data_IF_155058348680
#
_entry.id   IF_155058348680
#
_cell.length_a   1.000
_cell.length_b   1.000
_cell.length_c   1.000
_cell.angle_alpha   90.00
_cell.angle_beta   90.00
_cell.angle_gamma   90.00
#
_symmetry.space_group_name_H-M   'P 1'
#
loop_
_entity.id
_entity.type
_entity.pdbx_description
1 polymer ?
#
# COMPACT_ATOMS: atom_id res chain seq x y z
N UNK A 1 -6.83 -19.35 -7.96
CA UNK A 1 -6.35 -18.32 -7.13
C UNK A 1 -7.03 -17.98 -5.82
N UNK A 2 -7.83 -16.26 -6.69
CA UNK A 2 -8.97 -15.99 -5.95
C UNK A 2 -9.91 -16.68 -5.09
N UNK A 3 -10.56 -17.77 -5.58
CA UNK A 3 -11.58 -18.75 -5.05
C UNK A 3 -10.84 -19.59 -4.10
N UNK A 4 -9.96 -19.83 -3.74
CA UNK A 4 -9.51 -20.67 -2.93
C UNK A 4 -9.59 -19.50 -1.68
N UNK A 5 -8.67 -18.51 -1.70
CA UNK A 5 -8.43 -17.25 -0.96
C UNK A 5 -10.07 -17.14 -0.49
N UNK A 6 -10.90 -16.93 -1.31
CA UNK A 6 -12.24 -16.16 -0.95
C UNK A 6 -13.09 -17.50 -0.04
N UNK A 7 -12.54 -18.03 -0.46
CA UNK A 7 -13.50 -19.43 0.10
C UNK A 7 -12.90 -19.40 1.87
N UNK A 8 -11.87 -19.52 2.42
CA UNK A 8 -10.99 -19.49 2.95
C UNK A 8 -11.68 -18.13 4.15
N UNK A 9 -11.63 -16.72 3.40
CA UNK A 9 -12.01 -15.77 4.14
C UNK A 9 -13.30 -15.81 4.47
N UNK A 10 -14.24 -15.86 3.46
CA UNK A 10 -15.51 -16.79 4.17
C UNK A 10 -15.52 -17.20 5.33
N UNK A 11 -14.94 -18.77 5.19
CA UNK A 11 -14.92 -18.99 6.19
C UNK A 11 -14.34 -18.55 7.92
N UNK A 12 -13.75 -17.93 7.72
CA UNK A 12 -13.49 -17.10 8.78
C UNK A 12 -14.63 -16.00 9.08
N UNK A 13 -15.08 -15.42 8.15
CA UNK A 13 -16.50 -14.29 8.77
C UNK A 13 -17.05 -15.28 8.88
N UNK A 14 -17.58 -16.61 8.33
CA UNK A 14 -18.73 -17.01 8.70
C UNK A 14 -18.44 -17.64 10.31
N UNK A 15 -17.32 -18.14 10.87
CA UNK A 15 -17.03 -18.25 11.84
C UNK A 15 -16.87 -17.17 13.23
N UNK A 16 -16.69 -16.67 12.44
CA UNK A 16 -17.07 -15.01 13.40
C UNK A 16 -18.00 -13.78 12.66
N UNK A 17 -19.30 -14.09 12.80
CA UNK A 17 -19.95 -13.05 11.95
C UNK A 17 -20.17 -11.72 12.45
N UNK A 18 -19.47 -11.21 14.04
CA UNK A 18 -19.46 -10.09 14.41
C UNK A 18 -18.90 -9.46 14.75
N UNK A 19 -17.60 -10.14 13.89
CA UNK A 19 -16.62 -9.29 14.02
C UNK A 19 -16.79 -8.42 12.53
N UNK A 20 -17.01 -7.20 12.26
CA UNK A 20 -16.96 -6.24 11.09
C UNK A 20 -15.43 -5.81 11.22
N UNK A 21 -14.59 -5.90 10.18
CA UNK A 21 -13.04 -5.05 10.55
C UNK A 21 -13.43 -3.69 9.91
N UNK A 22 -12.98 -2.98 10.42
CA UNK A 22 -12.99 -1.50 9.98
C UNK A 22 -11.81 -1.44 8.82
N UNK A 23 -10.70 -2.07 9.05
CA UNK A 23 -9.59 -1.54 8.66
C UNK A 23 -8.65 -3.55 8.19
N UNK A 24 -8.42 -3.43 6.92
CA UNK A 24 -7.54 -4.45 6.71
C UNK A 24 -5.90 -4.45 6.28
N UNK A 25 -5.45 -4.51 7.13
CA UNK A 25 -3.92 -4.83 6.69
C UNK A 25 -3.32 -5.98 5.75
N UNK A 26 -2.56 -5.91 4.90
CA UNK A 26 -2.68 -6.75 3.45
C UNK A 26 -1.14 -6.48 3.09
N UNK A 27 -0.50 -7.52 2.60
CA UNK A 27 0.70 -7.21 1.27
C UNK A 27 0.03 -6.63 0.06
N UNK A 28 0.35 -6.69 -0.96
CA UNK A 28 0.22 -6.61 -1.94
C UNK A 28 0.19 -7.98 -3.01
N UNK A 29 -0.95 -8.32 -2.41
CA UNK A 29 -1.38 -9.94 -3.16
C UNK A 29 -2.73 -9.42 -4.36
N UNK A 30 -2.71 -9.59 -5.30
CA UNK A 30 -3.84 -9.31 -6.08
C UNK A 30 -4.95 -10.29 -5.68
N UNK A 31 -4.87 -11.76 -5.71
CA UNK A 31 -6.03 -12.59 -5.11
C UNK A 31 -6.28 -12.19 -3.83
N UNK A 32 -5.70 -12.16 -2.76
CA UNK A 32 -5.78 -11.88 -1.76
C UNK A 32 -6.43 -10.62 -1.29
N UNK A 33 -6.47 -9.63 -2.08
CA UNK A 33 -7.00 -8.32 -2.04
C UNK A 33 -8.41 -8.17 -2.87
N UNK A 34 -8.87 -9.24 -3.88
CA UNK A 34 -9.74 -9.39 -4.42
C UNK A 34 -10.86 -10.27 -3.83
N UNK A 35 -10.49 -10.70 -2.76
CA UNK A 35 -10.88 -11.99 -1.95
C UNK A 35 -11.16 -11.15 -0.52
N UNK A 36 -10.39 -10.23 0.06
CA UNK A 36 -11.13 -9.54 0.75
C UNK A 36 -11.68 -8.12 0.45
N UNK A 37 -11.39 -8.09 -0.25
CA UNK A 37 -13.07 -6.74 -1.57
C UNK A 37 -14.45 -7.65 -1.66
N UNK A 38 -14.03 -8.79 -2.04
CA UNK A 38 -15.59 -9.19 -1.76
C UNK A 38 -16.33 -9.96 -0.71
N UNK A 39 -15.54 -10.19 0.90
CA UNK A 39 -15.93 -10.92 2.08
C UNK A 39 -16.11 -9.85 2.65
N UNK A 40 -15.53 -8.44 2.65
CA UNK A 40 -15.85 -7.07 3.44
C UNK A 40 -15.89 -6.25 2.47
N UNK A 41 -16.73 -6.07 1.78
CA UNK A 41 -16.81 -4.94 0.87
C UNK A 41 -16.81 -3.67 1.45
N UNK A 42 -17.07 -3.45 2.91
CA UNK A 42 -16.82 -2.19 3.44
C UNK A 42 -15.87 -1.50 4.35
N UNK A 43 -15.01 -3.04 4.79
CA UNK A 43 -13.81 -2.65 4.97
C UNK A 43 -12.84 -1.38 4.24
N UNK A 44 -11.81 -0.93 4.98
CA UNK A 44 -10.73 -0.29 4.24
C UNK A 44 -9.16 -1.70 4.06
N UNK A 45 -8.97 -1.39 2.81
CA UNK A 45 -7.93 -2.48 2.64
C UNK A 45 -6.32 -1.81 2.41
N UNK A 46 -5.50 -1.57 3.34
CA UNK A 46 -4.39 -1.16 3.85
C UNK A 46 -3.28 -1.77 3.36
N UNK A 47 -2.20 -1.41 2.78
CA UNK A 47 -1.25 -2.63 2.68
C UNK A 47 -0.22 -2.04 3.87
N UNK A 48 1.02 -3.07 4.01
CA UNK A 48 2.13 -2.72 5.01
C UNK A 48 2.78 -1.54 4.51
N UNK A 49 3.15 -0.55 4.88
CA UNK A 49 4.09 0.40 4.72
C UNK A 49 5.72 -0.42 4.61
N UNK A 50 6.37 -1.08 4.98
CA UNK A 50 7.30 -2.04 5.01
C UNK A 50 7.55 -2.69 3.91
N UNK A 51 6.13 -3.39 3.48
CA UNK A 51 5.86 -4.02 2.33
C UNK A 51 5.97 -3.53 1.10
N UNK A 52 5.17 -2.53 0.73
CA UNK A 52 5.64 -1.34 -0.33
C UNK A 52 6.70 -0.79 -0.30
N UNK A 53 7.28 -0.39 0.59
CA UNK A 53 8.52 -0.34 0.33
C UNK A 53 9.92 -1.00 -0.20
N UNK A 54 9.46 -2.11 0.31
CA UNK A 54 10.30 -3.35 -0.09
C UNK A 54 9.93 -3.97 -1.41
N UNK A 55 8.71 -3.75 -1.69
CA UNK A 55 7.96 -4.16 -3.56
C UNK A 55 9.25 -3.09 -4.42
N UNK A 56 8.94 -1.79 -3.66
CA UNK A 56 9.30 -0.74 -4.51
C UNK A 56 11.15 -1.06 -4.67
N UNK A 57 11.29 -1.21 -3.81
CA UNK A 57 12.98 -1.20 -4.13
C UNK A 57 13.33 -2.30 -4.72
N UNK A 58 12.95 -3.81 -4.36
CA UNK A 58 12.92 -4.58 -5.38
C UNK A 58 13.28 -4.37 -7.24
N UNK A 59 12.94 -2.87 -7.57
CA UNK A 59 12.66 -2.87 -8.99
C UNK A 59 13.87 -1.73 -9.30
N UNK A 60 14.71 -1.64 -8.32
CA UNK A 60 16.11 -0.71 -8.82
C UNK A 60 16.64 -1.04 -7.88
N UNK A 61 18.08 -0.91 -8.25
CA UNK A 61 19.44 -1.00 -7.93
C UNK A 61 19.53 0.19 -6.81
N UNK A 62 19.40 0.06 -5.33
CA UNK A 62 19.53 0.91 -4.59
C UNK A 62 21.07 1.75 -4.16
N UNK A 63 21.81 0.84 -4.16
CA UNK A 63 23.16 1.53 -4.11
C UNK A 63 23.98 2.76 -5.36
N UNK A 64 22.91 2.42 -6.63
CA UNK A 64 23.13 3.52 -7.98
C UNK A 64 22.66 4.77 -7.72
N UNK A 65 20.63 4.67 -7.33
CA UNK A 65 20.27 5.23 -6.86
C UNK A 65 19.49 5.69 -5.39
N UNK A 66 20.86 6.14 -4.66
CA UNK A 66 20.31 6.77 -3.24
C UNK A 66 19.73 7.57 -2.77
N UNK A 67 19.49 8.71 -3.28
CA UNK A 67 19.11 10.36 -3.34
C UNK A 67 17.86 9.54 -3.87
N UNK A 68 16.92 9.02 -4.78
CA UNK A 68 16.11 8.67 -5.45
C UNK A 68 15.02 7.89 -4.08
N UNK A 69 16.21 6.87 -3.80
CA UNK A 69 15.31 5.75 -2.60
C UNK A 69 15.19 6.42 -1.29
N UNK A 70 15.85 7.50 -1.58
CA UNK A 70 15.73 8.65 0.27
C UNK A 70 14.30 9.59 0.17
N UNK A 71 13.82 9.79 -1.55
CA UNK A 71 12.98 10.58 -1.41
C UNK A 71 11.77 9.48 -1.91
N UNK A 72 11.70 8.32 -2.16
CA UNK A 72 10.53 7.19 -2.35
C UNK A 72 10.20 7.16 -0.82
N UNK A 73 11.09 7.07 0.54
CA UNK A 73 10.67 6.92 1.46
C UNK A 73 10.07 7.93 1.81
N UNK A 74 10.28 9.16 1.91
CA UNK A 74 10.17 10.44 2.48
C UNK A 74 8.79 10.19 1.67
N UNK A 75 8.22 10.09 0.86
CA UNK A 75 7.20 10.03 -0.53
C UNK A 75 6.02 9.13 -0.16
N UNK A 76 6.84 7.89 0.64
CA UNK A 76 5.48 7.15 1.52
C UNK A 76 5.02 6.60 2.49
N UNK A 77 5.81 8.29 3.13
CA UNK A 77 6.02 8.49 4.72
C UNK A 77 4.87 9.26 5.04
N UNK A 78 5.42 10.80 4.21
CA UNK A 78 4.33 11.95 4.45
C UNK A 78 3.02 11.84 5.07
N UNK A 79 2.29 12.44 5.59
CA UNK A 79 1.29 12.65 6.03
C UNK A 79 0.90 14.07 5.00
N UNK A 80 1.52 14.90 4.94
CA UNK A 80 0.72 16.22 4.02
C UNK A 80 1.23 16.16 2.63
N UNK A 81 -0.21 16.43 2.29
CA UNK A 81 -0.66 16.33 0.40
C UNK A 81 0.27 16.98 -0.03
N UNK A 82 0.41 17.95 -0.05
CA UNK A 82 1.28 19.26 -0.63
C UNK A 82 2.68 18.61 -0.62
N UNK A 83 3.33 17.94 0.11
CA UNK A 83 4.71 17.64 0.31
C UNK A 83 4.76 16.23 -0.27
N UNK A 84 3.64 15.56 -0.58
CA UNK A 84 3.72 14.51 -1.15
C UNK A 84 3.63 14.71 -3.23
N UNK A 85 2.74 15.96 -2.99
CA UNK A 85 2.46 16.32 -4.77
C UNK A 85 4.03 16.22 -4.50
N UNK A 86 4.96 17.66 -4.11
CA UNK A 86 5.98 18.04 -4.26
C UNK A 86 6.90 16.92 -4.63
N UNK A 87 7.26 15.82 -3.20
CA UNK A 87 8.41 15.12 -3.84
C UNK A 87 7.63 14.32 -4.91
N UNK A 88 6.39 13.53 -5.49
CA UNK A 88 6.16 13.00 -6.78
C UNK A 88 6.74 13.64 -8.04
N UNK A 89 6.85 15.24 -7.98
CA UNK A 89 7.15 15.87 -8.66
C UNK A 89 9.38 16.33 -8.90
N UNK A 90 8.93 15.97 -8.06
CA UNK A 90 11.01 16.35 -7.99
C UNK A 90 10.88 14.71 -8.58
N UNK A 91 10.39 13.28 -8.36
CA UNK A 91 11.08 12.14 -8.77
C UNK A 91 10.74 12.51 -10.66
N UNK A 92 9.28 12.42 -10.69
CA UNK A 92 9.20 12.66 -12.11
C UNK A 92 9.42 13.34 -13.02
N UNK A 93 10.15 14.38 -12.59
CA UNK A 93 10.67 15.39 -13.73
C UNK A 93 12.58 15.24 -13.17
N UNK A 94 12.90 14.58 -12.23
CA UNK A 94 14.15 14.81 -12.34
C UNK A 94 15.02 14.06 -13.67
N UNK A 95 15.94 14.31 -14.20
CA UNK A 95 16.53 13.90 -15.50
C UNK A 95 17.43 12.70 -15.25
N UNK A 96 17.84 12.34 -13.81
CA UNK A 96 18.65 11.26 -13.75
C UNK A 96 17.65 10.29 -13.57
N UNK A 97 16.64 10.25 -13.08
CA UNK A 97 15.70 8.93 -12.99
C UNK A 97 15.31 8.62 -14.04
N UNK A 98 15.46 7.16 -14.07
CA UNK A 98 15.37 5.98 -15.57
C UNK A 98 13.91 6.40 -15.37
N UNK A 99 13.52 6.65 -17.24
CA UNK A 99 12.12 6.72 -17.20
C UNK A 99 10.97 5.11 -16.51
N UNK A 100 11.55 4.44 -17.17
CA UNK A 100 11.30 2.99 -16.42
C UNK A 100 10.31 2.81 -15.09
N UNK A 101 12.07 3.37 -14.11
CA UNK A 101 11.21 3.56 -12.77
C UNK A 101 10.28 4.38 -12.26
N UNK A 102 10.02 5.56 -13.22
CA UNK A 102 9.11 6.81 -13.12
C UNK A 102 7.58 5.79 -13.28
N UNK A 103 8.04 5.32 -14.89
CA UNK A 103 6.49 4.73 -15.47
C UNK A 103 6.33 3.72 -14.15
N UNK A 104 6.89 2.65 -14.02
CA UNK A 104 6.21 1.69 -12.27
C UNK A 104 6.06 2.24 -11.56
N UNK A 105 6.37 3.45 -10.68
CA UNK A 105 5.75 3.58 -9.35
C UNK A 105 4.55 4.26 -9.82
N UNK A 106 4.18 5.45 -11.22
CA UNK A 106 3.02 5.59 -11.82
C UNK A 106 1.85 5.18 -11.81
N UNK A 107 2.37 3.86 -12.35
CA UNK A 107 1.33 2.49 -13.10
C UNK A 107 0.99 1.70 -12.00
N UNK A 108 1.95 1.34 -11.20
CA UNK A 108 1.59 0.17 -10.20
C UNK A 108 1.45 0.54 -8.64
N UNK A 109 1.91 1.91 -8.39
CA UNK A 109 1.24 2.26 -7.10
C UNK A 109 1.06 4.18 -7.24
N UNK A 110 0.59 4.55 -8.01
CA UNK A 110 -0.14 5.98 -7.47
C UNK A 110 -1.36 5.40 -8.02
N UNK A 111 -1.97 4.44 -8.90
CA UNK A 111 -2.80 3.86 -8.97
C UNK A 111 -4.16 3.79 -7.77
N UNK A 112 -3.61 3.03 -6.63
CA UNK A 112 -3.39 2.64 -5.71
C UNK A 112 -3.08 3.44 -4.33
N UNK A 113 -2.57 4.28 -4.51
CA UNK A 113 -2.24 5.56 -3.11
C UNK A 113 -3.10 5.61 -2.06
N UNK A 114 -4.26 4.76 -2.50
CA UNK A 114 -5.44 4.77 -1.32
C UNK A 114 -5.08 3.37 -0.45
N UNK A 115 -4.38 2.56 -0.39
CA UNK A 115 -3.87 1.92 -0.28
C UNK A 115 -2.96 1.84 1.02
N UNK A 116 -1.65 2.57 0.06
CA UNK A 116 -0.30 2.50 0.88
C UNK A 116 0.31 4.10 1.43
N UNK A 117 -0.40 4.94 1.22
CA UNK A 117 0.29 6.27 1.12
C UNK A 117 -0.84 6.89 2.69
N UNK A 118 0.03 7.32 3.63
CA UNK A 118 -0.52 7.74 5.06
C UNK A 118 -0.89 9.13 4.42
N UNK A 119 -1.03 10.19 3.27
CA UNK A 119 -1.78 10.94 2.88
C UNK A 119 -3.51 10.39 2.67
N UNK A 120 -3.71 8.99 2.20
CA UNK A 120 -5.09 8.51 2.16
C UNK A 120 -5.11 7.99 3.38
N UNK A 121 -4.37 7.86 4.80
CA UNK A 121 -4.42 7.27 6.01
C UNK A 121 -4.80 8.43 6.90
N UNK A 122 -4.70 9.37 6.97
CA UNK A 122 -4.53 10.59 7.51
C UNK A 122 -6.14 10.98 8.28
N UNK A 123 -7.18 10.62 7.84
CA UNK A 123 -8.33 10.64 8.34
C UNK A 123 -8.92 9.10 8.97
N UNK A 124 -8.11 8.37 9.02
CA UNK A 124 -8.63 6.82 8.95
C UNK A 124 -8.22 6.10 10.69
N UNK A 125 -8.55 7.18 11.58
CA UNK A 125 -8.88 6.69 12.83
C UNK A 125 -7.54 5.88 14.01
N UNK A 126 -7.52 5.28 14.38
CA UNK A 126 -6.24 4.64 15.06
C UNK A 126 -5.30 3.75 14.50
N UNK A 127 -5.44 3.70 13.14
CA UNK A 127 -5.01 2.74 12.59
C UNK A 127 -3.30 3.61 11.92
N UNK A 128 -3.82 4.78 12.18
CA UNK A 128 -2.94 5.90 11.35
C UNK A 128 -1.39 5.93 11.42
N UNK A 129 -1.27 5.37 12.92
CA UNK A 129 0.27 5.20 13.09
C UNK A 129 0.47 3.87 12.83
N UNK A 130 -0.39 2.86 12.67
CA UNK A 130 -0.10 1.29 12.52
C UNK A 130 0.39 1.06 11.23
N UNK A 131 1.43 0.47 11.35
CA UNK A 131 2.07 -0.43 10.05
C UNK A 131 2.62 -1.29 10.61
N UNK A 132 1.57 -2.15 11.69
CA UNK A 132 1.91 -3.27 11.95
C UNK A 132 0.23 -4.35 11.68
N UNK A 133 0.60 -5.30 12.00
CA UNK A 133 -0.42 -6.26 11.24
C UNK A 133 -1.35 -6.01 12.55
N UNK A 134 -2.26 -5.49 12.52
CA UNK A 134 -3.36 -5.07 13.83
C UNK A 134 -4.79 -5.94 13.80
N UNK A 135 -5.05 -6.24 12.75
CA UNK A 135 -6.37 -6.79 12.62
C UNK A 135 -6.37 -8.59 11.85
N UNK A 136 -6.27 -8.17 10.67
CA UNK A 136 -6.25 -9.39 9.71
C UNK A 136 -4.90 -9.84 9.09
N UNK A 137 -4.01 -10.54 9.23
CA UNK A 137 -2.59 -10.71 8.26
C UNK A 137 -3.47 -11.77 7.31
N UNK A 138 -3.45 -11.62 6.55
CA UNK A 138 -4.55 -12.40 5.32
C UNK A 138 -3.18 -13.18 4.52
#
# INVERSE_FOLDING_TARGET
MTDIITFFVKWVRDASPSVQPGVIMTDRDQAQIAALEIVYPQSWIFLYTWHALRTMRSHFVTSQFQPLWEKIKAWVITEDLAEFHKIWDDISTDPSVPQSVVKYLATEWLQVLHMWSKVARRNRSIFEEGNTNMLIEA
#
